data_IF_444217321613
#
_entry.id   IF_444217321613
#
_cell.length_a   1.000
_cell.length_b   1.000
_cell.length_c   1.000
_cell.angle_alpha   90.00
_cell.angle_beta   90.00
_cell.angle_gamma   90.00
#
_symmetry.space_group_name_H-M   'P 1'
#
loop_
_entity.id
_entity.type
_entity.pdbx_description
1 polymer ?
#
# COMPACT_ATOMS: atom_id res chain seq x y z
N UNK A 1 33.95 5.47 -51.35
CA UNK A 1 35.00 4.23 -50.47
C UNK A 1 34.08 3.63 -49.23
N UNK A 2 33.46 2.59 -49.25
CA UNK A 2 32.50 2.07 -48.74
C UNK A 2 32.92 1.42 -47.19
N UNK A 3 32.56 1.68 -46.02
CA UNK A 3 32.86 1.58 -44.88
C UNK A 3 32.11 0.12 -44.97
N UNK A 4 33.43 -0.80 -44.20
CA UNK A 4 33.32 -2.29 -44.02
C UNK A 4 32.64 -2.18 -42.71
N UNK A 5 31.43 -3.44 -42.94
CA UNK A 5 30.25 -3.50 -41.98
C UNK A 5 31.61 -4.98 -40.89
N UNK A 6 32.06 -4.61 -40.03
CA UNK A 6 32.10 -5.78 -39.75
C UNK A 6 30.90 -6.69 -38.65
N UNK A 7 30.40 -7.77 -39.14
CA UNK A 7 29.54 -8.37 -38.91
C UNK A 7 31.10 -9.50 -37.57
N UNK A 8 30.50 -9.46 -36.38
CA UNK A 8 30.55 -10.63 -35.77
C UNK A 8 31.17 -10.06 -34.31
N UNK A 9 30.26 -9.98 -33.81
CA UNK A 9 30.00 -10.33 -31.91
C UNK A 9 29.02 -11.39 -31.79
N UNK A 10 29.76 -12.53 -31.14
CA UNK A 10 29.00 -13.90 -31.06
C UNK A 10 28.66 -13.11 -29.39
N UNK A 11 27.17 -13.33 -29.06
CA UNK A 11 26.93 -13.18 -27.51
C UNK A 11 26.86 -14.40 -27.40
N UNK A 12 27.66 -14.89 -26.16
CA UNK A 12 27.26 -16.32 -25.91
C UNK A 12 26.16 -16.59 -25.02
N UNK A 13 25.04 -17.32 -25.78
CA UNK A 13 23.80 -17.49 -25.45
C UNK A 13 23.93 -18.44 -23.87
N UNK A 14 23.98 -17.92 -22.27
CA UNK A 14 23.61 -18.54 -21.27
C UNK A 14 22.85 -19.81 -21.93
N UNK A 15 23.26 -21.15 -21.88
CA UNK A 15 22.25 -21.59 -22.13
C UNK A 15 21.50 -21.92 -20.50
N UNK A 16 20.27 -21.55 -20.63
CA UNK A 16 19.29 -21.41 -19.46
C UNK A 16 19.01 -23.33 -19.38
N UNK A 17 19.33 -23.84 -18.47
CA UNK A 17 19.36 -25.32 -18.14
C UNK A 17 18.48 -25.27 -17.19
N UNK A 18 17.29 -25.99 -17.36
CA UNK A 18 16.20 -26.11 -16.05
C UNK A 18 16.84 -26.40 -14.73
N UNK A 19 16.48 -26.59 -14.01
CA UNK A 19 17.00 -27.04 -12.45
C UNK A 19 16.08 -28.24 -12.41
N UNK A 20 16.83 -29.15 -11.63
CA UNK A 20 16.13 -30.98 -12.03
C UNK A 20 15.13 -30.98 -11.52
N UNK A 21 14.27 -31.37 -11.96
CA UNK A 21 12.70 -31.54 -10.98
C UNK A 21 12.77 -32.00 -9.60
N UNK A 22 12.05 -31.12 -8.86
CA UNK A 22 12.57 -31.21 -7.20
C UNK A 22 11.83 -32.24 -6.90
N UNK A 23 12.27 -33.03 -5.68
CA UNK A 23 11.78 -34.41 -5.09
C UNK A 23 10.48 -34.22 -4.59
N UNK A 24 9.54 -35.47 -4.82
CA UNK A 24 8.43 -35.67 -4.31
C UNK A 24 8.37 -35.29 -2.96
N UNK A 25 9.05 -35.90 -1.71
CA UNK A 25 9.40 -35.66 -0.90
C UNK A 25 10.55 -35.42 -0.16
N UNK A 26 10.87 -34.06 0.49
CA UNK A 26 12.32 -33.97 1.27
C UNK A 26 12.13 -33.39 1.91
N UNK A 27 11.95 -34.76 3.32
CA UNK A 27 11.92 -34.28 4.56
C UNK A 27 12.61 -33.25 5.84
N UNK A 28 14.12 -33.31 4.48
CA UNK A 28 14.67 -31.67 5.32
C UNK A 28 14.37 -30.61 5.09
N UNK A 29 13.48 -30.14 4.26
CA UNK A 29 12.69 -28.50 4.01
C UNK A 29 11.79 -28.46 5.20
N UNK A 30 11.29 -29.46 6.01
CA UNK A 30 10.72 -29.30 7.34
C UNK A 30 11.60 -28.51 8.48
N UNK A 31 12.85 -29.43 8.42
CA UNK A 31 13.56 -28.54 9.41
C UNK A 31 14.15 -26.79 8.92
N UNK A 32 14.06 -26.40 7.99
CA UNK A 32 14.20 -25.11 7.01
C UNK A 32 13.23 -24.02 7.64
N UNK A 33 13.86 -23.00 7.96
CA UNK A 33 12.66 -21.26 8.26
C UNK A 33 12.16 -20.89 7.05
N UNK A 34 13.11 -21.19 6.35
CA UNK A 34 12.56 -20.90 4.53
C UNK A 34 10.92 -21.17 4.62
N UNK A 35 10.91 -22.69 4.68
CA UNK A 35 9.80 -23.22 4.69
C UNK A 35 8.37 -22.49 5.51
N UNK A 36 8.66 -22.57 6.40
CA UNK A 36 7.75 -22.08 7.66
C UNK A 36 7.27 -20.42 7.87
N UNK A 37 8.43 -19.76 7.56
CA UNK A 37 8.26 -18.38 6.98
C UNK A 37 7.24 -18.00 5.33
N UNK A 38 7.67 -19.01 4.86
CA UNK A 38 6.70 -18.91 3.33
C UNK A 38 5.29 -19.25 3.49
N UNK A 39 5.07 -20.44 3.98
CA UNK A 39 3.56 -20.90 4.80
C UNK A 39 2.87 -19.14 5.63
N UNK A 40 3.74 -18.91 6.79
CA UNK A 40 3.28 -18.00 7.35
C UNK A 40 2.79 -16.38 6.04
N UNK A 41 3.84 -16.01 5.14
CA UNK A 41 3.66 -15.53 4.22
C UNK A 41 2.14 -15.83 3.23
N UNK A 42 1.66 -17.01 3.00
CA UNK A 42 0.76 -17.41 1.97
C UNK A 42 -0.32 -17.17 2.63
N UNK A 43 -0.77 -17.76 4.45
CA UNK A 43 -1.55 -17.90 5.69
C UNK A 43 -1.75 -16.30 5.30
N UNK A 44 -1.17 -15.41 6.13
CA UNK A 44 -1.57 -13.94 6.19
C UNK A 44 -1.67 -13.51 4.93
N UNK A 45 -1.34 -13.64 3.77
CA UNK A 45 -1.95 -13.03 2.28
C UNK A 45 -3.40 -13.82 2.01
N UNK A 46 -4.07 -15.10 2.31
CA UNK A 46 -4.65 -15.47 2.38
C UNK A 46 -5.55 -14.67 3.00
N UNK A 47 -5.67 -14.72 4.16
CA UNK A 47 -6.21 -13.99 5.24
C UNK A 47 -6.96 -12.50 4.66
N UNK A 48 -5.63 -11.83 4.36
CA UNK A 48 -5.66 -10.65 4.02
C UNK A 48 -6.48 -10.29 2.29
N UNK A 49 -6.36 -11.15 1.51
CA UNK A 49 -7.51 -11.07 -0.05
C UNK A 49 -8.74 -11.29 0.93
N UNK A 50 -8.77 -12.44 1.79
CA UNK A 50 -10.22 -12.64 1.90
C UNK A 50 -10.82 -11.41 2.74
N UNK A 51 -9.98 -10.52 4.02
CA UNK A 51 -10.52 -10.00 4.48
C UNK A 51 -11.09 -8.66 3.74
N UNK A 52 -10.01 -8.22 2.81
CA UNK A 52 -10.14 -7.06 1.94
C UNK A 52 -11.79 -7.40 0.31
N UNK A 53 -11.64 -8.42 0.09
CA UNK A 53 -12.39 -8.50 -0.93
C UNK A 53 -14.07 -8.73 -0.03
N UNK A 54 -14.19 -9.44 0.87
CA UNK A 54 -15.40 -9.72 1.62
C UNK A 54 -15.52 -8.88 2.07
N UNK A 55 -14.84 -7.61 2.70
CA UNK A 55 -15.16 -6.54 3.21
C UNK A 55 -15.46 -5.71 2.20
N UNK A 56 -15.25 -5.88 1.21
CA UNK A 56 -15.44 -4.94 -0.28
C UNK A 56 -17.51 -5.39 -0.54
N UNK A 57 -17.21 -6.34 -0.64
CA UNK A 57 -18.65 -7.09 -1.30
C UNK A 57 -19.43 -6.61 0.12
N UNK A 58 -19.27 -6.83 1.15
CA UNK A 58 -20.23 -6.37 2.46
C UNK A 58 -20.45 -5.05 2.64
N UNK A 59 -19.72 -4.16 2.44
CA UNK A 59 -19.84 -2.58 2.04
C UNK A 59 -20.15 -2.11 1.06
N UNK A 60 -19.94 -2.91 -0.12
CA UNK A 60 -21.14 -2.37 -1.85
C UNK A 60 -22.64 -3.00 -1.41
N UNK A 61 -22.75 -3.88 -0.47
CA UNK A 61 -23.94 -4.63 -0.43
C UNK A 61 -24.88 -3.82 0.71
N UNK A 62 -24.34 -3.21 1.73
CA UNK A 62 -24.82 -2.84 2.80
C UNK A 62 -25.33 -0.91 2.04
N UNK A 63 -24.76 -0.78 1.37
CA UNK A 63 -24.70 0.51 0.91
C UNK A 63 -25.91 0.79 -0.25
N UNK A 64 -25.87 -0.26 -0.77
CA UNK A 64 -27.01 -0.69 -1.68
C UNK A 64 -28.26 -0.50 -1.27
N UNK A 65 -28.62 -0.99 -0.14
CA UNK A 65 -29.82 -2.16 0.75
C UNK A 65 -30.67 -0.91 1.26
N UNK A 66 -31.89 -0.99 0.61
CA UNK A 66 -32.71 0.02 1.00
C UNK A 66 -33.39 0.05 2.33
N UNK A 67 -33.20 -0.94 2.95
CA UNK A 67 -33.19 -1.31 4.12
C UNK A 67 -32.28 -1.03 5.37
N UNK A 68 -30.98 -0.28 4.80
CA UNK A 68 -30.53 0.35 5.61
C UNK A 68 -29.77 1.82 5.04
N UNK A 69 -31.08 2.49 4.62
CA UNK A 69 -31.16 3.83 3.82
C UNK A 69 -30.08 3.50 2.70
N UNK A 70 -29.76 2.85 2.17
CA UNK A 70 -28.48 2.91 1.04
C UNK A 70 -28.96 3.29 -0.29
N UNK A 71 -28.12 3.83 -1.47
CA UNK A 71 -28.53 4.11 -2.62
C UNK A 71 -28.54 3.56 -3.49
N UNK A 72 -29.31 2.87 -4.27
CA UNK A 72 -28.86 2.24 -5.43
C UNK A 72 -27.41 2.52 -6.21
N UNK A 73 -27.39 4.04 -6.53
CA UNK A 73 -25.95 4.07 -6.93
C UNK A 73 -24.49 4.41 -5.44
N UNK A 74 -25.02 3.92 -5.12
CA UNK A 74 -23.71 3.72 -3.41
C UNK A 74 -22.84 3.12 -3.67
N UNK A 75 -22.39 2.76 -3.36
CA UNK A 75 -21.01 2.36 -3.06
C UNK A 75 -19.68 2.22 -4.30
N UNK A 76 -18.94 0.75 -4.32
CA UNK A 76 -18.29 1.05 -5.15
C UNK A 76 -18.47 0.35 -6.66
N UNK A 77 -19.64 -0.74 -6.64
CA UNK A 77 -20.05 -1.50 -7.76
C UNK A 77 -19.63 -2.56 -8.19
N UNK A 78 -19.82 -3.33 -9.14
CA UNK A 78 -19.49 -4.25 -9.39
C UNK A 78 -17.85 -3.88 -9.94
N UNK A 79 -17.51 -3.18 -10.47
CA UNK A 79 -16.18 -2.83 -11.08
C UNK A 79 -15.07 -2.71 -10.56
N UNK A 80 -15.70 -1.92 -8.80
CA UNK A 80 -14.80 -1.96 -7.57
C UNK A 80 -14.80 -3.32 -6.81
N UNK A 81 -15.76 -4.00 -7.17
CA UNK A 81 -15.62 -5.78 -6.57
C UNK A 81 -14.49 -5.84 -7.28
N UNK A 82 -14.14 -6.42 -8.57
CA UNK A 82 -13.49 -6.80 -9.39
C UNK A 82 -12.19 -5.71 -9.10
N UNK A 83 -11.55 -4.56 -9.14
CA UNK A 83 -10.57 -4.42 -8.62
C UNK A 83 -10.30 -4.57 -7.13
N UNK A 84 -11.07 -5.07 -6.50
CA UNK A 84 -10.53 -5.16 -4.89
C UNK A 84 -9.92 -6.75 -4.98
N UNK A 85 -10.61 -7.24 -6.32
CA UNK A 85 -10.31 -8.92 -6.11
C UNK A 85 -8.63 -8.85 -6.74
N UNK A 86 -8.76 -8.26 -8.05
CA UNK A 86 -7.57 -8.27 -8.84
C UNK A 86 -6.58 -7.60 -8.14
N UNK A 87 -6.56 -6.14 -8.01
CA UNK A 87 -6.00 -5.13 -7.29
C UNK A 87 -5.14 -6.20 -6.24
N UNK A 88 -5.67 -6.22 -5.33
CA UNK A 88 -5.00 -7.08 -3.83
C UNK A 88 -4.31 -8.50 -4.19
N UNK A 89 -4.19 -9.57 -4.81
CA UNK A 89 -4.00 -9.91 -6.07
C UNK A 89 -2.61 -10.11 -6.41
N UNK A 90 -2.98 -8.93 -7.46
CA UNK A 90 -1.08 -7.57 -7.51
C UNK A 90 -0.85 -7.11 -6.54
N UNK A 91 -0.86 -6.81 -5.06
CA UNK A 91 -0.63 -6.54 -4.13
C UNK A 91 0.11 -7.47 -3.50
N UNK A 92 -0.31 -8.41 -3.78
CA UNK A 92 -0.17 -9.48 -2.23
C UNK A 92 1.04 -10.48 -3.07
N UNK A 93 1.15 -10.73 -4.77
CA UNK A 93 2.16 -11.25 -5.36
C UNK A 93 3.49 -10.17 -5.39
N UNK A 94 3.05 -9.03 -5.59
CA UNK A 94 4.27 -8.31 -5.20
C UNK A 94 4.79 -8.32 -3.78
N UNK A 95 4.02 -8.33 -2.42
CA UNK A 95 4.65 -8.53 -1.28
C UNK A 95 5.50 -10.08 -1.06
N UNK A 96 4.62 -11.39 -1.60
CA UNK A 96 5.01 -13.02 -1.02
C UNK A 96 5.79 -12.80 -2.73
N UNK A 97 5.86 -13.34 -3.46
CA UNK A 97 6.17 -13.18 -4.80
C UNK A 97 7.96 -14.34 -4.32
N UNK A 98 8.82 -13.07 -3.48
CA UNK A 98 10.52 -13.19 -3.44
C UNK A 98 10.70 -14.01 -1.88
N UNK A 99 9.12 -14.51 -1.60
CA UNK A 99 9.24 -15.31 -0.27
C UNK A 99 8.46 -16.77 -0.27
N UNK A 100 7.61 -17.05 -1.10
CA UNK A 100 6.77 -17.82 -1.33
C UNK A 100 6.35 -18.24 -2.52
N UNK A 101 7.07 -17.87 -4.40
CA UNK A 101 6.62 -17.74 -5.18
C UNK A 101 5.42 -17.08 -5.99
N UNK A 102 4.35 -16.78 -5.10
CA UNK A 102 3.03 -15.81 -5.38
C UNK A 102 1.92 -16.83 -5.61
N UNK A 103 1.66 -17.52 -5.40
CA UNK A 103 0.55 -18.81 -5.56
C UNK A 103 -0.62 -18.12 -4.78
N UNK A 104 -0.84 -17.01 -5.18
CA UNK A 104 -2.02 -16.89 -4.58
C UNK A 104 -3.76 -17.56 -4.20
N UNK A 105 -3.97 -18.65 -5.29
CA UNK A 105 -5.09 -19.57 -5.58
C UNK A 105 -4.73 -21.11 -5.83
N UNK A 106 -5.68 -21.80 -5.01
CA UNK A 106 -5.69 -23.24 -5.79
C UNK A 106 -5.93 -23.82 -6.85
N UNK A 107 -6.48 -22.84 -7.48
CA UNK A 107 -7.06 -22.99 -8.85
C UNK A 107 -6.14 -23.14 -10.24
N UNK A 108 -5.08 -22.29 -10.13
CA UNK A 108 -4.35 -21.79 -10.70
C UNK A 108 -3.01 -23.19 -10.57
N UNK A 109 -2.59 -23.45 -9.50
CA UNK A 109 -2.26 -24.83 -9.20
C UNK A 109 -2.93 -26.01 -10.04
N UNK A 110 -4.29 -25.93 -10.04
CA UNK A 110 -4.67 -27.20 -10.29
C UNK A 110 -4.61 -26.78 -12.31
N UNK A 111 -5.25 -25.34 -12.46
CA UNK A 111 -4.71 -25.23 -14.19
C UNK A 111 -3.50 -25.68 -14.57
N UNK A 112 -2.01 -25.23 -14.06
CA UNK A 112 -1.00 -25.98 -14.68
C UNK A 112 -0.54 -27.33 -14.53
N UNK A 113 -1.70 -28.16 -13.28
CA UNK A 113 -1.72 -29.89 -13.46
C UNK A 113 -2.61 -30.28 -14.74
N UNK A 114 -3.84 -29.78 -14.90
CA UNK A 114 -5.23 -30.08 -16.20
C UNK A 114 -3.75 -29.82 -17.39
N UNK A 115 -2.75 -28.82 -17.68
CA UNK A 115 -2.12 -28.72 -18.75
C UNK A 115 -0.76 -29.82 -19.02
N UNK A 116 -0.50 -30.58 -18.05
CA UNK A 116 -0.14 -31.69 -17.93
C UNK A 116 1.71 -31.04 -17.80
N UNK A 117 1.64 -29.69 -17.38
CA UNK A 117 3.30 -29.75 -17.11
C UNK A 117 3.51 -29.80 -15.64
N UNK A 118 2.49 -30.41 -14.87
CA UNK A 118 3.10 -30.82 -13.28
C UNK A 118 1.68 -32.27 -12.81
N UNK A 119 2.58 -33.24 -12.41
CA UNK A 119 2.00 -34.45 -12.15
C UNK A 119 1.07 -34.43 -10.92
N UNK A 120 0.38 -35.77 -10.61
CA UNK A 120 -1.14 -35.18 -9.84
C UNK A 120 -0.63 -35.31 -8.20
N UNK A 121 0.52 -36.22 -7.45
CA UNK A 121 0.84 -36.33 -6.51
C UNK A 121 1.74 -34.85 -6.59
N UNK A 122 2.59 -33.81 -7.67
CA UNK A 122 2.84 -32.71 -7.45
C UNK A 122 1.61 -31.74 -7.35
N UNK A 123 0.49 -31.74 -7.81
CA UNK A 123 -0.49 -30.97 -7.32
C UNK A 123 -1.04 -30.73 -6.22
N UNK A 124 -1.32 -32.00 -5.67
CA UNK A 124 -1.42 -32.37 -4.35
C UNK A 124 -0.03 -31.87 -3.10
N UNK A 125 0.47 -31.80 -3.78
CA UNK A 125 1.94 -31.16 -2.74
C UNK A 125 2.02 -29.65 -3.26
N UNK A 126 1.33 -29.52 -4.16
CA UNK A 126 1.51 -27.45 -4.60
C UNK A 126 0.39 -27.11 -3.68
N UNK A 127 -0.86 -28.10 -3.72
CA UNK A 127 -1.60 -27.07 -2.78
C UNK A 127 -1.12 -27.44 -1.23
N UNK A 128 -0.34 -28.06 -0.64
CA UNK A 128 0.40 -28.17 0.29
C UNK A 128 1.38 -27.33 0.42
N UNK A 129 2.64 -26.99 -0.35
CA UNK A 129 3.59 -26.30 -0.65
C UNK A 129 3.30 -25.29 -1.56
N UNK A 130 2.34 -23.97 -1.76
CA UNK A 130 1.74 -22.39 -1.17
C UNK A 130 2.85 -22.22 -0.44
N UNK A 131 4.08 -22.92 -0.15
CA UNK A 131 4.77 -22.51 1.15
C UNK A 131 6.42 -23.06 0.45
N UNK A 132 6.68 -22.75 -0.77
CA UNK A 132 8.24 -21.86 -0.88
C UNK A 132 8.42 -21.49 -2.40
N UNK A 133 9.31 -20.43 -2.50
CA UNK A 133 9.71 -19.71 -3.75
C UNK A 133 10.76 -18.19 -2.95
N UNK A 134 11.48 -19.04 -2.26
CA UNK A 134 12.65 -18.21 -3.32
C UNK A 134 13.99 -17.66 -1.69
N UNK A 135 15.15 -18.11 -1.96
CA UNK A 135 16.06 -17.50 -1.32
C UNK A 135 17.23 -17.07 -2.17
N UNK A 136 17.63 -15.96 -1.80
CA UNK A 136 18.60 -15.27 -2.78
C UNK A 136 19.74 -14.79 -1.38
N UNK A 137 20.51 -15.01 -0.61
CA UNK A 137 21.04 -14.30 -0.03
C UNK A 137 21.64 -12.58 -0.05
N UNK A 138 20.96 -11.86 0.49
CA UNK A 138 21.49 -10.34 0.45
C UNK A 138 21.33 -10.01 1.48
N UNK A 139 22.95 -9.19 2.09
CA UNK A 139 23.14 -8.83 3.39
C UNK A 139 22.36 -7.30 3.68
N UNK A 140 21.39 -7.23 4.48
CA UNK A 140 21.06 -5.94 4.55
C UNK A 140 21.74 -4.65 5.06
N UNK A 141 21.80 -3.67 4.20
CA UNK A 141 22.61 -2.33 4.98
C UNK A 141 22.68 -1.95 6.10
N UNK A 142 23.64 -1.73 6.87
CA UNK A 142 23.71 -1.35 8.32
C UNK A 142 21.97 -0.59 8.64
N UNK A 143 21.83 -1.24 9.91
CA UNK A 143 21.02 -0.20 10.80
C UNK A 143 21.23 1.24 10.58
N UNK A 144 19.89 2.28 10.41
CA UNK A 144 20.16 3.40 10.79
C UNK A 144 20.57 3.91 11.87
N UNK A 145 21.19 5.16 12.51
CA UNK A 145 21.24 5.49 13.80
C UNK A 145 20.20 5.97 14.21
N UNK A 146 19.94 6.08 15.71
CA UNK A 146 18.60 6.17 16.32
C UNK A 146 18.67 7.47 16.12
N UNK A 147 19.82 8.57 16.59
CA UNK A 147 19.63 9.60 16.41
C UNK A 147 21.13 10.43 15.56
N UNK A 148 20.81 10.88 14.22
CA UNK A 148 21.93 12.04 13.55
C UNK A 148 22.09 12.88 13.15
N UNK A 149 22.72 13.92 14.65
CA UNK A 149 21.91 15.24 14.04
C UNK A 149 22.83 16.06 12.82
N UNK A 150 23.80 15.15 12.05
CA UNK A 150 24.44 15.80 10.88
C UNK A 150 23.45 15.63 9.95
N UNK A 151 21.82 14.80 10.22
CA UNK A 151 20.78 15.28 9.08
C UNK A 151 20.52 16.98 8.88
N UNK A 152 20.48 17.33 10.00
CA UNK A 152 20.34 18.85 10.47
C UNK A 152 21.04 19.84 9.58
N UNK A 153 22.45 19.61 9.48
CA UNK A 153 23.37 20.13 8.66
C UNK A 153 23.26 20.17 6.74
N UNK A 154 22.55 19.06 6.65
CA UNK A 154 22.46 18.55 5.24
C UNK A 154 21.09 19.13 4.38
N UNK A 155 21.40 20.20 3.60
CA UNK A 155 20.08 20.79 2.98
C UNK A 155 19.90 19.81 2.07
N UNK A 156 19.90 18.74 2.01
CA UNK A 156 19.47 17.54 1.29
C UNK A 156 18.14 16.83 2.24
N UNK A 157 18.34 17.34 3.30
CA UNK A 157 17.35 16.76 4.66
C UNK A 157 15.77 17.95 4.51
N UNK A 158 16.58 19.27 4.36
CA UNK A 158 15.45 20.35 4.63
C UNK A 158 14.78 20.07 3.28
N UNK A 159 15.00 19.96 1.95
CA UNK A 159 14.32 19.34 0.82
C UNK A 159 13.58 18.47 0.87
N UNK A 160 13.62 17.21 1.72
CA UNK A 160 13.18 16.40 1.94
C UNK A 160 12.10 16.66 2.44
N UNK A 161 12.23 17.81 3.80
CA UNK A 161 11.13 17.76 4.37
C UNK A 161 10.13 19.07 3.49
N UNK A 162 10.52 19.84 2.28
CA UNK A 162 9.62 20.27 1.71
C UNK A 162 8.67 19.45 0.80
N UNK A 163 9.80 18.56 0.31
CA UNK A 163 9.10 17.51 -0.33
C UNK A 163 8.06 16.61 0.16
N UNK A 164 7.84 16.35 1.24
CA UNK A 164 6.86 15.70 2.16
C UNK A 164 6.01 16.75 2.34
N UNK A 165 6.19 17.83 3.08
CA UNK A 165 5.23 18.70 3.60
C UNK A 165 3.99 19.18 1.38
N UNK A 166 5.08 19.13 0.62
CA UNK A 166 3.92 19.53 -0.51
C UNK A 166 3.75 18.28 -1.47
N UNK A 167 4.14 17.43 -1.16
CA UNK A 167 3.16 16.01 -1.82
C UNK A 167 2.11 15.88 -0.66
N UNK A 168 2.22 15.82 0.48
CA UNK A 168 1.13 15.86 1.51
C UNK A 168 -0.34 17.16 1.47
N UNK A 169 0.35 18.21 0.77
CA UNK A 169 -0.46 19.22 0.42
C UNK A 169 -0.77 18.60 -0.91
N UNK A 170 -0.77 18.31 -2.02
CA UNK A 170 -1.32 17.91 -2.93
C UNK A 170 -2.13 16.81 -3.16
N UNK A 171 -1.89 15.84 -2.08
CA UNK A 171 -2.27 14.77 -2.10
C UNK A 171 -3.82 15.15 -1.61
N UNK A 172 -3.77 16.21 -0.61
CA UNK A 172 -4.96 16.04 0.33
C UNK A 172 -6.36 17.27 -0.06
N UNK A 173 -5.24 18.08 -0.95
CA UNK A 173 -5.84 18.89 -1.99
C UNK A 173 -6.89 18.00 -3.08
N UNK A 174 -6.59 17.15 -3.64
CA UNK A 174 -6.77 16.62 -4.70
C UNK A 174 -7.96 15.52 -4.22
N UNK A 175 -7.55 14.62 -2.99
CA UNK A 175 -8.44 13.91 -2.71
C UNK A 175 -9.49 14.26 -1.91
N UNK A 176 -9.84 15.62 -0.57
CA UNK A 176 -10.71 15.69 -0.58
C UNK A 176 -11.66 16.99 -1.38
N UNK A 177 -10.87 17.08 -2.06
CA UNK A 177 -11.60 17.85 -3.87
C UNK A 177 -12.88 17.26 -4.61
N UNK A 178 -11.86 15.95 -4.44
CA UNK A 178 -12.68 14.71 -5.25
C UNK A 178 -13.97 14.32 -4.45
N UNK A 179 -14.01 14.24 -2.90
CA UNK A 179 -14.95 13.51 -2.27
C UNK A 179 -16.19 14.45 -2.56
N UNK A 180 -15.75 16.31 -2.51
CA UNK A 180 -16.52 17.16 -2.00
C UNK A 180 -17.54 17.48 -3.33
N UNK A 181 -16.81 17.09 -4.70
CA UNK A 181 -17.53 17.70 -5.83
C UNK A 181 -18.38 16.21 -6.02
N UNK A 182 -17.73 14.94 -5.71
CA UNK A 182 -18.56 13.77 -5.80
C UNK A 182 -20.05 14.25 -4.67
N UNK A 183 -20.00 14.43 -3.72
CA UNK A 183 -20.63 14.82 -3.01
C UNK A 183 -22.16 15.61 -3.94
N UNK A 184 -21.15 16.85 -4.16
CA UNK A 184 -21.88 18.00 -4.44
C UNK A 184 -22.81 17.65 -6.26
N UNK A 185 -22.66 16.85 -6.40
CA UNK A 185 -23.21 15.85 -7.80
C UNK A 185 -24.13 15.41 -8.12
N UNK A 186 -23.91 14.75 -6.49
CA UNK A 186 -24.99 13.85 -6.46
C UNK A 186 -26.30 14.43 -5.26
N UNK A 187 -26.10 15.61 -5.36
CA UNK A 187 -26.90 16.05 -4.15
C UNK A 187 -28.52 16.33 -4.67
N UNK A 188 -29.79 15.67 -3.96
CA UNK A 188 -30.97 16.03 -5.13
C UNK A 188 -31.61 17.48 -4.77
N UNK A 189 -30.90 18.05 -3.86
CA UNK A 189 -30.76 19.93 -3.50
C UNK A 189 -30.55 20.60 -4.76
N UNK A 190 -29.41 19.81 -5.49
CA UNK A 190 -28.55 20.71 -6.66
C UNK A 190 -29.29 20.54 -7.90
N UNK A 191 -30.52 19.63 -8.29
CA UNK A 191 -30.97 18.70 -8.96
C UNK A 191 -29.62 18.01 -9.60
N UNK A 192 -29.00 17.22 -8.78
CA UNK A 192 -27.77 16.00 -8.75
C UNK A 192 -28.33 15.15 -9.22
N UNK A 193 -27.86 14.27 -10.55
CA UNK A 193 -27.68 13.14 -10.74
C UNK A 193 -27.20 12.60 -9.60
N UNK A 194 -28.37 11.06 -9.14
CA UNK A 194 -27.72 10.61 -7.68
C UNK A 194 -26.62 9.66 -8.41
N UNK A 195 -26.22 9.11 -9.90
CA UNK A 195 -25.02 8.36 -10.57
C UNK A 195 -24.18 8.84 -10.99
N UNK A 196 -24.21 10.63 -11.33
CA UNK A 196 -23.93 11.52 -12.07
C UNK A 196 -22.41 11.68 -11.82
N UNK A 197 -21.53 10.80 -10.74
CA UNK A 197 -20.84 11.16 -10.43
C UNK A 197 -19.44 10.41 -10.36
N UNK A 198 -18.14 10.64 -9.88
CA UNK A 198 -16.88 9.72 -9.82
C UNK A 198 -17.59 8.68 -8.75
N UNK A 199 -18.41 8.25 -8.58
CA UNK A 199 -18.88 7.76 -7.32
C UNK A 199 -17.40 6.94 -6.36
N UNK A 200 -17.66 6.30 -5.47
CA UNK A 200 -17.34 6.18 -4.14
C UNK A 200 -15.49 5.03 -4.99
N UNK A 201 -15.78 4.53 -6.05
CA UNK A 201 -14.72 4.22 -6.93
C UNK A 201 -13.21 5.38 -7.11
N UNK A 202 -14.57 5.83 -7.80
CA UNK A 202 -13.09 6.79 -8.58
C UNK A 202 -12.79 7.95 -7.21
N UNK A 203 -13.24 8.09 -5.87
CA UNK A 203 -12.75 8.42 -4.39
C UNK A 203 -12.07 7.68 -4.51
N UNK A 204 -11.87 6.13 -4.16
CA UNK A 204 -10.71 5.48 -4.05
C UNK A 204 -9.62 5.20 -4.71
N UNK A 205 -9.83 5.64 -6.33
CA UNK A 205 -8.77 5.82 -7.40
C UNK A 205 -8.10 7.46 -7.03
N UNK A 206 -8.92 8.65 -6.71
CA UNK A 206 -8.20 9.85 -5.88
C UNK A 206 -6.98 9.19 -5.00
N UNK A 207 -6.96 8.90 -3.98
CA UNK A 207 -6.45 8.18 -3.05
C UNK A 207 -5.21 7.71 -3.23
N UNK A 208 -5.46 6.71 -3.97
CA UNK A 208 -4.60 5.54 -4.25
C UNK A 208 -3.76 6.35 -5.70
N UNK A 209 -4.21 6.94 -6.28
CA UNK A 209 -4.20 7.26 -7.89
C UNK A 209 -2.58 8.42 -7.38
N UNK A 210 -3.40 9.27 -6.51
CA UNK A 210 -2.03 10.19 -5.44
C UNK A 210 -1.04 9.75 -4.98
N UNK A 211 -1.08 8.87 -4.14
CA UNK A 211 0.15 8.01 -3.92
C UNK A 211 0.66 7.49 -4.78
N UNK A 212 0.35 6.76 -5.69
CA UNK A 212 1.08 6.34 -6.41
C UNK A 212 1.78 7.66 -7.14
N UNK A 213 1.22 8.64 -7.83
CA UNK A 213 2.06 9.44 -8.18
C UNK A 213 2.91 10.30 -7.45
N UNK A 214 2.55 10.54 -6.34
CA UNK A 214 3.41 11.57 -5.72
C UNK A 214 4.59 10.62 -5.03
N UNK A 215 4.76 9.42 -4.55
CA UNK A 215 5.29 8.33 -3.85
C UNK A 215 6.34 8.34 -5.50
N UNK A 216 5.47 8.63 -6.58
CA UNK A 216 6.88 8.20 -7.71
C UNK A 216 7.64 9.91 -8.09
N UNK A 217 7.40 10.65 -7.67
CA UNK A 217 7.70 11.90 -7.70
C UNK A 217 8.50 12.44 -6.54
N UNK A 218 8.10 11.59 -5.46
CA UNK A 218 9.34 11.75 -4.17
C UNK A 218 10.10 11.04 -3.53
N UNK A 219 10.21 9.38 -4.48
CA UNK A 219 10.67 8.45 -3.78
C UNK A 219 12.31 8.92 -3.62
N UNK A 220 13.10 9.54 -4.72
CA UNK A 220 14.29 9.84 -4.77
C UNK A 220 14.58 10.86 -3.93
N UNK A 221 13.72 11.68 -3.36
CA UNK A 221 14.27 13.32 -2.98
C UNK A 221 13.95 12.84 -1.29
N UNK A 222 12.57 12.62 -0.58
CA UNK A 222 12.63 11.63 0.69
C UNK A 222 12.05 10.44 0.74
N UNK A 223 11.95 9.54 -0.05
CA UNK A 223 11.80 8.52 0.33
C UNK A 223 10.29 7.74 -0.03
N UNK A 224 9.59 9.20 -0.21
CA UNK A 224 8.12 8.92 -0.56
C UNK A 224 6.93 8.33 0.49
N UNK A 225 7.27 9.09 1.39
CA UNK A 225 6.81 8.17 3.03
C UNK A 225 4.82 9.14 2.89
N UNK A 226 4.78 10.20 2.42
CA UNK A 226 3.17 10.75 2.62
C UNK A 226 2.46 10.88 3.94
N UNK A 227 3.01 10.39 5.12
CA UNK A 227 2.23 9.24 6.03
C UNK A 227 2.81 8.95 7.01
N UNK A 228 2.01 9.54 8.17
CA UNK A 228 3.11 9.01 9.16
C UNK A 228 3.21 7.91 9.82
N UNK A 229 2.27 7.00 9.37
CA UNK A 229 2.16 5.39 9.52
C UNK A 229 3.54 4.60 8.71
N UNK A 230 3.54 5.45 8.02
CA UNK A 230 4.55 4.90 7.22
C UNK A 230 6.16 4.93 7.45
N UNK A 231 5.97 6.63 7.86
CA UNK A 231 7.11 7.00 8.92
C UNK A 231 7.51 6.37 9.69
N UNK A 232 6.81 5.70 10.51
CA UNK A 232 6.70 5.17 11.75
C UNK A 232 6.98 3.77 11.59
N UNK A 233 6.50 3.24 10.89
CA UNK A 233 7.20 1.38 10.38
C UNK A 233 8.29 1.79 10.03
N UNK A 234 9.25 2.67 9.14
CA UNK A 234 10.00 2.39 8.60
C UNK A 234 11.12 2.91 9.82
N UNK A 235 11.04 3.92 10.84
CA UNK A 235 11.78 4.17 12.03
C UNK A 235 11.99 2.89 12.84
N UNK A 236 10.71 2.30 13.40
CA UNK A 236 10.76 0.99 13.81
C UNK A 236 11.57 0.22 12.86
N UNK A 237 11.98 0.21 12.04
CA UNK A 237 12.54 -0.75 11.17
C UNK A 237 13.95 -0.39 10.42
N UNK A 238 14.44 0.81 11.65
CA UNK A 238 15.57 1.11 11.52
C UNK A 238 16.02 1.73 10.49
N UNK A 239 14.73 2.16 9.19
CA UNK A 239 15.53 2.38 7.81
C UNK A 239 15.22 4.21 7.65
N UNK A 240 14.98 4.70 9.10
CA UNK A 240 14.82 6.33 9.17
C UNK A 240 15.13 6.45 10.52
N UNK A 241 15.90 7.62 10.87
CA UNK A 241 16.51 8.44 12.26
C UNK A 241 15.42 8.72 12.49
N UNK A 242 15.49 8.86 14.34
CA UNK A 242 14.21 9.67 15.12
C UNK A 242 14.54 10.90 14.62
N UNK A 243 15.14 12.10 14.18
CA UNK A 243 14.65 13.59 13.76
C UNK A 243 14.00 13.23 12.65
N UNK A 244 14.36 12.83 11.93
CA UNK A 244 14.14 12.72 10.27
C UNK A 244 12.19 12.19 10.29
N UNK A 245 12.42 11.14 10.93
CA UNK A 245 10.77 10.66 11.30
C UNK A 245 10.14 11.64 12.16
N UNK A 246 10.48 12.48 13.00
CA UNK A 246 9.31 13.55 14.10
C UNK A 246 9.72 14.84 12.66
N UNK A 247 10.43 15.25 12.23
CA UNK A 247 10.63 16.21 11.43
C UNK A 247 9.39 15.81 10.15
N UNK A 248 9.41 14.50 9.30
CA UNK A 248 8.51 14.22 8.05
C UNK A 248 7.11 14.19 8.82
N UNK A 249 6.52 13.71 10.26
CA UNK A 249 5.53 13.15 10.56
C UNK A 249 4.98 15.43 10.57
N UNK A 250 5.87 16.00 11.33
CA UNK A 250 4.91 17.38 11.31
C UNK A 250 5.23 17.52 9.70
N UNK A 251 5.93 17.82 9.08
CA UNK A 251 5.38 18.39 7.43
C UNK A 251 4.22 17.45 6.68
N UNK A 252 4.28 16.35 7.14
CA UNK A 252 3.17 16.04 6.22
C UNK A 252 2.12 16.30 7.13
N UNK A 253 2.08 16.45 8.52
CA UNK A 253 0.59 17.31 9.10
C UNK A 253 0.73 18.36 8.67
N UNK A 254 1.19 19.57 8.98
CA UNK A 254 1.38 20.71 8.46
C UNK A 254 0.51 20.94 6.68
N UNK A 255 1.26 20.06 5.65
CA UNK A 255 0.71 19.76 4.33
C UNK A 255 -0.67 19.85 4.45
N UNK A 256 -0.94 18.39 4.76
CA UNK A 256 -2.21 18.19 5.27
C UNK A 256 -3.14 19.06 5.41
N UNK A 257 -2.51 20.05 6.34
CA UNK A 257 -3.91 21.06 6.77
C UNK A 257 -3.98 22.19 6.18
N UNK A 258 -2.68 22.56 5.29
CA UNK A 258 -2.55 23.27 3.80
C UNK A 258 -3.80 22.92 2.90
N UNK A 259 -3.62 21.88 2.61
CA UNK A 259 -4.01 20.90 1.53
C UNK A 259 -5.45 21.47 1.23
N UNK A 260 -6.02 21.04 2.82
CA UNK A 260 -7.53 20.60 3.51
C UNK A 260 -8.31 21.79 2.95
N UNK A 261 -7.01 22.97 3.68
CA UNK A 261 -7.43 24.37 3.63
C UNK A 261 -7.92 25.13 2.38
N UNK A 262 -6.95 24.79 1.48
CA UNK A 262 -6.91 25.33 -0.26
C UNK A 262 -8.56 24.60 -0.62
N UNK A 263 -8.62 23.26 -0.14
CA UNK A 263 -10.31 23.01 -0.51
C UNK A 263 -10.94 23.81 -0.35
N UNK A 264 -11.25 23.80 0.90
CA UNK A 264 -11.90 25.03 1.79
C UNK A 264 -12.17 26.37 1.64
N UNK A 265 -10.99 27.00 0.80
CA UNK A 265 -11.11 28.41 -0.09
C UNK A 265 -11.36 28.31 -0.77
N UNK A 266 -11.66 27.50 -1.60
CA UNK A 266 -12.49 27.06 -2.90
C UNK A 266 -13.70 26.66 -3.06
N UNK A 267 -14.31 26.09 -2.08
CA UNK A 267 -15.81 26.15 -2.06
C UNK A 267 -16.42 25.62 -0.64
N UNK A 268 -16.41 27.10 0.13
CA UNK A 268 -16.63 26.36 1.91
C UNK A 268 -17.83 26.12 1.77
N UNK A 269 -19.27 26.72 1.27
CA UNK A 269 -20.54 26.37 1.55
C UNK A 269 -20.56 24.99 1.19
N UNK A 270 -19.62 24.27 -0.04
CA UNK A 270 -19.77 22.52 -0.06
C UNK A 270 -19.12 22.23 1.19
N UNK A 271 -17.87 22.34 1.24
CA UNK A 271 -16.67 22.12 1.63
C UNK A 271 -17.93 21.59 3.28
N UNK A 272 -18.07 22.19 3.84
CA UNK A 272 -19.08 22.34 5.35
C UNK A 272 -19.84 21.68 5.15
N UNK A 273 -20.94 21.82 4.44
CA UNK A 273 -22.41 20.76 3.71
C UNK A 273 -22.37 19.63 3.73
N UNK A 274 -21.08 19.10 2.74
CA UNK A 274 -20.77 17.87 2.94
C UNK A 274 -19.67 17.18 3.56
N UNK A 275 -18.99 17.50 4.45
CA UNK A 275 -18.39 17.20 5.47
C UNK A 275 -16.79 16.93 5.56
N UNK A 276 -16.31 17.93 4.99
CA UNK A 276 -15.61 18.56 4.74
C UNK A 276 -14.08 17.27 4.25
N UNK A 277 -14.83 16.34 4.50
CA UNK A 277 -13.47 14.94 3.75
C UNK A 277 -12.97 14.61 5.47
N UNK A 278 -13.32 14.86 6.41
CA UNK A 278 -12.96 14.20 7.24
C UNK A 278 -13.22 12.98 7.99
N UNK A 279 -12.41 11.76 8.51
CA UNK A 279 -12.90 10.69 8.71
C UNK A 279 -13.05 10.94 10.15
N UNK A 280 -14.65 9.98 10.13
CA UNK A 280 -15.40 9.75 11.82
C UNK A 280 -16.26 8.16 11.37
N UNK A 281 -16.46 7.39 12.39
CA UNK A 281 -16.74 6.39 12.71
C UNK A 281 -18.66 6.61 11.92
N UNK A 282 -18.46 5.75 10.43
CA UNK A 282 -19.99 5.50 10.48
C UNK A 282 -21.28 4.68 10.93
N UNK A 283 -22.29 5.41 11.33
CA UNK A 283 -23.39 5.21 12.06
C UNK A 283 -23.90 3.58 11.55
N UNK A 284 -24.17 2.71 12.96
CA UNK A 284 -23.86 1.17 12.78
C UNK A 284 -22.63 0.64 13.13
N UNK A 285 -21.69 0.83 12.96
CA UNK A 285 -20.08 0.59 13.13
C UNK A 285 -19.84 0.63 14.67
N UNK A 286 -19.38 -0.40 15.10
CA UNK A 286 -18.84 0.26 16.47
C UNK A 286 -17.62 0.53 16.56
N UNK A 287 -16.98 1.53 17.72
CA UNK A 287 -15.94 2.29 17.94
C UNK A 287 -14.08 0.75 17.73
N UNK A 288 -14.49 -0.41 18.16
CA UNK A 288 -13.86 -1.65 17.60
C UNK A 288 -13.74 -2.16 16.53
N UNK A 289 -14.68 -1.70 16.26
CA UNK A 289 -14.81 -2.00 14.60
C UNK A 289 -13.77 -1.50 13.30
N UNK A 290 -13.90 -0.06 13.74
CA UNK A 290 -13.60 1.34 13.21
C UNK A 290 -12.35 0.84 13.33
N UNK A 291 -11.45 0.64 14.36
CA UNK A 291 -10.09 0.82 15.22
C UNK A 291 -9.54 -0.54 14.11
N UNK A 292 -10.15 -1.42 14.34
CA UNK A 292 -9.85 -2.48 13.45
C UNK A 292 -9.59 -2.66 12.19
N UNK A 293 -10.63 -2.01 11.86
CA UNK A 293 -10.61 -1.94 10.43
C UNK A 293 -9.38 -0.88 9.80
N UNK A 294 -8.76 -0.12 10.60
CA UNK A 294 -7.74 0.76 10.74
C UNK A 294 -6.57 -0.14 10.84
N UNK A 295 -6.18 -0.78 12.09
CA UNK A 295 -5.46 -1.18 11.75
C UNK A 295 -4.79 -2.44 10.67
N UNK A 296 -5.89 -3.21 10.27
CA UNK A 296 -5.70 -4.12 9.18
C UNK A 296 -5.15 -3.34 7.92
N UNK A 297 -6.31 -2.03 7.30
CA UNK A 297 -5.62 -1.26 6.54
C UNK A 297 -4.43 -0.85 6.43
N UNK A 298 -4.23 -0.17 7.81
CA UNK A 298 -2.38 0.28 7.75
C UNK A 298 -1.61 -0.79 7.64
N UNK A 299 -1.91 -2.20 8.31
CA UNK A 299 -1.22 -2.92 7.88
C UNK A 299 -0.57 -3.73 6.80
N UNK A 300 -2.06 -3.56 5.72
CA UNK A 300 -1.72 -3.91 4.19
C UNK A 300 -1.01 -2.68 3.64
N UNK A 301 -1.30 -1.24 3.67
CA UNK A 301 -0.25 -0.44 3.59
C UNK A 301 1.12 -0.81 3.67
N UNK A 302 1.44 -0.68 5.03
CA UNK A 302 3.09 -0.86 5.51
C UNK A 302 3.32 -1.70 5.09
N UNK A 303 2.70 -3.05 5.41
CA UNK A 303 3.47 -4.35 4.86
C UNK A 303 4.22 -4.29 3.25
N UNK A 304 3.24 -3.50 2.41
CA UNK A 304 3.51 -3.10 1.23
C UNK A 304 4.51 -2.23 0.80
N UNK A 305 4.46 -1.20 1.53
CA UNK A 305 5.84 -0.09 2.00
C UNK A 305 6.96 -1.16 1.92
N UNK A 306 7.10 -1.77 2.90
CA UNK A 306 8.41 -2.85 3.17
C UNK A 306 8.34 -4.29 1.55
N UNK A 307 7.84 -4.57 1.40
CA UNK A 307 8.04 -5.28 0.12
C UNK A 307 8.62 -4.29 -0.99
N UNK A 308 7.91 -3.25 -1.16
CA UNK A 308 8.18 -2.34 -1.96
C UNK A 308 9.84 -1.37 -1.57
N UNK A 309 10.43 -1.38 -0.87
CA UNK A 309 11.58 -1.11 -0.55
C UNK A 309 12.80 -1.41 -1.36
N UNK A 310 13.20 -1.02 -2.01
CA UNK A 310 14.49 -1.43 -2.69
C UNK A 310 15.88 -1.20 -1.87
N UNK A 311 16.73 -2.51 -1.82
CA UNK A 311 17.66 -2.54 -0.91
C UNK A 311 18.83 -1.87 -1.39
N UNK A 312 19.16 -1.66 -2.55
CA UNK A 312 20.05 -1.03 -3.43
C UNK A 312 19.92 0.33 -3.61
N UNK A 313 18.88 0.69 -3.64
CA UNK A 313 18.99 2.77 -3.91
C UNK A 313 18.13 3.22 -2.59
N UNK A 314 18.72 4.26 -2.37
CA UNK A 314 18.26 5.01 -1.18
C UNK A 314 17.99 7.12 -1.88
N UNK A 315 17.36 7.43 -1.10
CA UNK A 315 17.02 8.74 -1.50
C UNK A 315 18.07 9.72 -0.88
N UNK A 316 18.16 10.50 -1.58
CA UNK A 316 19.44 11.65 -1.79
C UNK A 316 20.31 11.83 -0.72
N UNK A 317 21.36 11.86 -0.33
CA UNK A 317 22.60 11.99 0.80
C UNK A 317 21.67 11.66 2.39
N UNK A 318 21.63 10.27 1.98
CA UNK A 318 20.63 10.04 3.81
C UNK A 318 20.57 8.00 3.49
N UNK A 319 19.71 7.48 4.55
CA UNK A 319 20.18 5.93 4.72
C UNK A 319 18.52 5.17 4.37
N UNK A 320 17.90 6.51 4.17
CA UNK A 320 16.18 6.06 3.52
C UNK A 320 16.42 5.48 2.20
N UNK A 321 15.26 4.10 1.86
CA UNK A 321 14.89 3.60 0.99
C UNK A 321 14.24 4.07 0.15
N UNK A 322 14.31 4.02 -1.23
CA UNK A 322 13.51 4.27 -2.54
C UNK A 322 12.75 3.24 -2.66
N UNK A 323 11.24 3.78 -2.55
CA UNK A 323 9.97 3.07 -2.73
C UNK A 323 9.79 2.61 -4.00
N UNK A 324 9.49 1.09 -4.31
CA UNK A 324 8.39 0.99 -5.55
C UNK A 324 6.57 1.96 -5.86
N UNK A 325 6.67 2.79 -6.01
CA UNK A 325 5.32 3.57 -5.97
C UNK A 325 4.18 2.91 -6.41
N UNK A 326 3.86 1.81 -7.73
CA UNK A 326 2.83 1.67 -7.69
C UNK A 326 2.32 0.78 -7.12
N UNK A 327 2.71 -0.60 -6.41
CA UNK A 327 2.39 -1.81 -5.26
C UNK A 327 1.15 -0.53 -4.44
N UNK A 328 2.46 0.73 -3.49
CA UNK A 328 1.96 1.55 -2.36
C UNK A 328 0.60 1.92 -3.19
N UNK A 329 0.64 2.59 -4.18
CA UNK A 329 -0.45 3.34 -4.61
C UNK A 329 -2.20 2.11 -4.79
N UNK A 330 -1.22 1.12 -4.96
CA UNK A 330 -2.43 0.18 -5.48
C UNK A 330 -2.97 -0.21 -4.34
N UNK A 331 -2.10 -0.64 -2.99
CA UNK A 331 -2.28 -1.23 -1.57
C UNK A 331 -3.42 -0.02 -1.45
N UNK A 332 -3.57 1.29 -1.10
CA UNK A 332 -3.98 2.31 -0.62
C UNK A 332 -5.53 2.59 -1.54
N UNK A 333 -5.37 2.28 -3.07
CA UNK A 333 -6.98 1.87 -3.60
C UNK A 333 -7.52 0.84 -3.04
N UNK A 334 -6.93 -0.18 -2.88
CA UNK A 334 -7.92 -1.62 -2.37
C UNK A 334 -8.26 -1.55 -1.09
N UNK A 335 -7.29 -0.93 -0.05
CA UNK A 335 -7.96 -0.27 1.50
C UNK A 335 -8.54 0.99 1.47
N UNK A 336 -9.42 1.35 0.31
CA UNK A 336 -10.29 2.28 0.34
C UNK A 336 -11.58 2.03 -0.15
N UNK A 337 -11.00 0.77 -1.40
CA UNK A 337 -12.45 0.16 -1.83
C UNK A 337 -13.24 -0.31 -0.56
N UNK A 338 -12.39 -1.16 0.20
CA UNK A 338 -13.08 -1.79 1.66
C UNK A 338 -13.31 -1.23 2.99
N UNK A 339 -13.21 0.08 2.86
CA UNK A 339 -12.95 0.68 4.22
C UNK A 339 -13.57 1.95 4.38
N UNK A 340 -13.66 2.37 3.08
CA UNK A 340 -14.60 3.65 2.99
C UNK A 340 -15.82 3.68 3.44
N UNK A 341 -16.97 2.30 2.98
CA UNK A 341 -18.24 2.51 3.84
C UNK A 341 -18.21 2.67 5.39
N UNK A 342 -16.68 2.26 6.32
CA UNK A 342 -16.83 2.12 7.90
C UNK A 342 -16.34 3.44 8.51
N UNK A 343 -14.97 3.94 7.81
CA UNK A 343 -14.52 5.50 8.37
C UNK A 343 -14.28 6.48 7.16
N UNK A 344 -14.44 6.38 6.15
CA UNK A 344 -14.06 7.15 5.19
C UNK A 344 -12.49 6.70 4.47
N UNK A 345 -11.78 5.61 5.38
CA UNK A 345 -10.49 5.70 5.36
C UNK A 345 -9.42 6.46 5.61
N UNK A 346 -9.19 6.11 7.04
CA UNK A 346 -7.98 7.07 7.62
C UNK A 346 -6.74 6.48 7.14
N UNK A 347 -5.93 5.29 7.45
CA UNK A 347 -4.57 4.77 7.14
C UNK A 347 -3.32 5.35 7.19
N UNK A 348 -4.19 7.14 7.23
CA UNK A 348 -2.99 7.79 7.35
C UNK A 348 -2.94 8.97 8.35
N UNK A 349 -2.49 9.21 9.35
CA UNK A 349 -2.41 10.47 10.34
C UNK A 349 -2.85 11.86 10.23
N UNK A 350 -1.62 12.25 8.91
CA UNK A 350 -1.35 13.31 8.76
C UNK A 350 -2.95 13.63 7.87
N UNK A 351 -2.99 13.05 7.13
CA UNK A 351 -4.81 13.12 6.61
C UNK A 351 -6.03 13.43 7.31
N UNK A 352 -6.04 12.46 8.02
CA UNK A 352 -7.17 12.26 9.19
C UNK A 352 -6.69 13.82 9.85
N UNK A 353 -6.10 14.10 10.41
CA UNK A 353 -5.23 15.07 10.79
C UNK A 353 -5.98 16.57 10.43
N UNK A 354 -4.94 16.49 8.97
CA UNK A 354 -5.50 17.86 8.32
C UNK A 354 -7.11 18.25 7.68
N UNK A 355 -7.65 16.98 7.67
CA UNK A 355 -9.32 17.17 7.64
C UNK A 355 -9.87 17.45 8.77
N UNK A 356 -9.58 17.02 10.04
CA UNK A 356 -10.20 17.51 11.30
C UNK A 356 -9.46 19.02 11.63
N UNK A 357 -8.87 19.60 11.59
CA UNK A 357 -8.51 20.66 12.02
C UNK A 357 -9.22 21.75 11.10
N UNK A 358 -9.60 21.41 9.91
CA UNK A 358 -10.24 22.63 8.67
C UNK A 358 -11.57 22.02 8.60
N UNK A 359 -12.22 20.86 8.69
CA UNK A 359 -13.78 21.21 9.23
C UNK A 359 -14.29 21.69 10.42
N UNK A 360 -13.29 20.91 11.31
CA UNK A 360 -13.16 21.36 12.85
C UNK A 360 -15.22 21.06 13.64
N UNK A 361 -15.41 19.90 13.47
CA UNK A 361 -16.61 19.12 13.87
C UNK A 361 -16.36 18.44 15.26
N UNK A 362 -16.93 18.22 16.05
CA UNK A 362 -17.60 17.43 17.40
C UNK A 362 -17.39 15.91 16.82
N UNK A 363 -17.96 15.42 16.17
CA UNK A 363 -17.87 14.04 15.97
C UNK A 363 -16.63 13.79 15.13
N UNK A 364 -15.98 14.58 14.42
CA UNK A 364 -14.88 13.88 13.57
C UNK A 364 -13.82 13.97 15.06
N UNK A 365 -13.66 15.20 15.58
CA UNK A 365 -12.79 15.10 16.80
C UNK A 365 -12.79 14.15 17.91
N UNK A 366 -13.68 13.39 17.98
CA UNK A 366 -14.36 12.25 19.17
C UNK A 366 -13.62 11.23 18.32
N UNK A 367 -13.79 10.75 17.36
CA UNK A 367 -13.24 9.82 16.17
C UNK A 367 -11.74 9.69 16.19
N UNK A 368 -10.97 11.12 16.32
CA UNK A 368 -9.94 11.29 15.46
C UNK A 368 -8.91 10.16 16.07
N UNK A 369 -9.03 9.82 17.19
CA UNK A 369 -7.98 9.30 17.74
C UNK A 369 -7.84 7.54 17.32
N UNK A 370 -9.03 7.36 17.09
CA UNK A 370 -8.84 6.14 16.07
C UNK A 370 -8.14 6.06 15.09
N UNK A 371 -7.77 7.15 14.28
CA UNK A 371 -6.65 7.24 12.81
C UNK A 371 -4.97 8.01 13.22
N UNK A 372 -4.70 7.69 14.82
CA UNK A 372 -3.70 8.01 15.56
C UNK A 372 -3.53 6.18 15.64
N UNK A 373 -4.45 6.33 16.50
CA UNK A 373 -3.94 4.91 17.43
C UNK A 373 -4.21 3.85 16.38
N UNK A 374 -5.20 3.50 15.21
CA UNK A 374 -5.13 2.29 14.55
C UNK A 374 -4.03 2.26 13.51
N UNK A 375 -3.47 3.64 12.74
CA UNK A 375 -2.62 3.13 11.98
C UNK A 375 -1.00 2.90 12.38
N UNK A 376 -0.84 3.45 13.33
CA UNK A 376 0.10 3.61 14.20
C UNK A 376 0.36 1.82 14.89
N UNK A 377 -0.46 1.33 15.50
CA UNK A 377 -0.87 -0.56 15.91
C UNK A 377 -0.20 -0.94 14.55
N UNK A 378 -1.15 -0.93 13.30
CA UNK A 378 -0.93 -1.61 11.74
C UNK A 378 0.34 -1.36 11.71
N UNK A 379 1.07 0.16 11.77
CA UNK A 379 2.20 0.25 11.11
C UNK A 379 3.46 -0.79 11.72
N UNK A 380 3.31 -0.84 13.32
CA UNK A 380 3.75 -1.33 13.91
C UNK A 380 4.10 -3.06 13.68
N UNK A 381 3.12 -3.41 13.64
CA UNK A 381 2.65 -4.97 13.40
C UNK A 381 3.54 -5.67 12.24
N UNK A 382 3.29 -4.75 11.10
CA UNK A 382 3.96 -4.67 9.47
C UNK A 382 5.36 -4.81 9.62
N UNK A 383 5.68 -3.75 10.34
CA UNK A 383 7.38 -3.67 10.55
C UNK A 383 7.67 -4.93 11.60
N UNK A 384 7.17 -5.35 12.57
CA UNK A 384 7.03 -6.48 13.14
C UNK A 384 7.45 -7.52 12.41
N UNK A 385 6.21 -7.90 11.66
CA UNK A 385 5.94 -9.09 11.03
C UNK A 385 6.87 -9.27 9.50
N UNK A 386 7.39 -7.98 8.66
CA UNK A 386 8.33 -8.05 7.85
C UNK A 386 9.49 -8.77 8.40
N UNK A 387 10.11 -7.54 9.37
CA UNK A 387 11.82 -7.81 9.90
C UNK A 387 12.05 -9.22 10.52
N UNK A 388 11.25 -9.65 11.56
CA UNK A 388 11.17 -10.83 12.44
C UNK A 388 10.60 -12.13 12.41
N UNK A 389 9.22 -12.23 11.73
CA UNK A 389 8.90 -13.21 11.21
C UNK A 389 9.52 -13.52 9.69
N UNK A 390 8.85 -12.44 8.45
CA UNK A 390 9.43 -12.80 7.11
C UNK A 390 10.87 -13.15 7.12
N UNK A 391 11.81 -11.90 8.04
CA UNK A 391 13.33 -12.04 7.48
C UNK A 391 13.37 -11.57 6.28
N UNK A 392 12.41 -10.64 5.89
CA UNK A 392 12.53 -10.34 4.65
C UNK A 392 13.54 -8.91 4.05
N UNK A 393 14.08 -8.35 4.91
CA UNK A 393 15.09 -7.16 4.73
C UNK A 393 15.99 -7.07 3.26
N UNK A 394 16.21 -8.76 2.81
CA UNK A 394 17.11 -9.14 2.06
C UNK A 394 15.78 -9.29 0.89
N UNK A 395 15.06 -9.80 0.87
CA UNK A 395 14.27 -10.18 -0.35
C UNK A 395 13.54 -8.84 -1.15
N UNK A 396 14.36 -8.75 -2.39
CA UNK A 396 14.00 -7.98 -3.42
C UNK A 396 12.17 -7.99 -4.32
N UNK A 397 11.26 -7.67 -3.78
CA UNK A 397 9.97 -7.81 -4.72
C UNK A 397 10.67 -7.46 -6.10
N UNK A 398 9.67 -8.47 -6.91
CA UNK A 398 10.07 -8.29 -8.49
C UNK A 398 9.79 -7.69 -8.82
N UNK A 399 10.88 -6.09 -9.14
CA UNK A 399 10.19 -5.15 -10.12
C UNK A 399 10.29 -5.79 -11.26
N UNK A 400 9.62 -4.88 -12.35
CA UNK A 400 9.31 -4.93 -13.50
C UNK A 400 10.59 -5.31 -14.39
N UNK A 401 10.84 -6.71 -14.88
CA UNK A 401 11.42 -7.17 -15.80
C UNK A 401 12.73 -5.68 -16.51
N UNK A 402 13.91 -5.20 -15.51
CA UNK A 402 14.96 -4.60 -16.20
C UNK A 402 15.88 -6.11 -16.13
N UNK A 403 16.94 -5.96 -17.21
CA UNK A 403 18.10 -6.62 -17.77
C UNK A 403 18.72 -5.78 -16.55
N UNK A 404 19.74 -6.49 -15.67
CA UNK A 404 20.96 -6.53 -14.99
C UNK A 404 22.04 -6.16 -15.98
N UNK A 405 22.44 -4.69 -16.93
CA UNK A 405 23.81 -4.24 -17.51
C UNK A 405 25.01 -4.22 -15.92
N UNK A 406 25.56 -5.83 -15.71
CA UNK A 406 26.63 -5.68 -15.46
C UNK A 406 28.32 -4.84 -15.93
N UNK A 407 28.74 -3.71 -15.27
CA UNK A 407 30.03 -2.67 -15.65
C UNK A 407 30.59 -4.26 -15.50
N UNK A 408 32.05 -4.39 -15.74
CA UNK A 408 33.06 -4.61 -16.13
C UNK A 408 33.99 -4.60 -14.73
#
# INVERSE_FOLDING_TARGET
>A
MTKDVAEHGSFPAKDYHDPPPAPLFDPVELTKWSFYRALIAEFVATLLFLYVTVLTVIGYKSQIDPALKGDACGGVGYLGIAWAFGGMIFVLVYCTAGISGGHINPAVTFGLFLARKVSLIRAVLYMVAQCLGAICDYHDPPPAPLFDPVELTKWSFYRALIAEFVATLLFLYVTVLTVIGYKSQIDPALKGDACGGVGYLGIAWAFGGMIFVLVYCTAGISGGHINPAVTFGLFLARKVSLIRAVLYMVAQCLGAICGVALVKAFQSAYFVKYGGGANSLSDGYSTGVGLGAEIVGTFVLVYTVFSATDPKRKARDSHVPVLAPLPIGFAVFIVHLATIPITGTGINPARSLGAAVIYNNDTAWNDHWLFWVGPFIGAALAAFYHQFILRAGAAKALGSFRSNSSHV
#
